data_IF_716064490309
#
_entry.id   IF_716064490309
#
_cell.length_a   1.000
_cell.length_b   1.000
_cell.length_c   1.000
_cell.angle_alpha   90.00
_cell.angle_beta   90.00
_cell.angle_gamma   90.00
#
_symmetry.space_group_name_H-M   'P 1'
#
loop_
_entity.id
_entity.type
_entity.pdbx_description
1 polymer ?
#
# COMPACT_ATOMS: atom_id res chain seq x y z
N UNK A 1 -4.75 23.18 15.12
CA UNK A 1 -4.57 23.50 13.87
C UNK A 1 -3.85 24.54 13.52
N UNK A 2 -3.27 24.47 12.58
CA UNK A 2 -2.49 25.78 11.49
C UNK A 2 -3.13 25.17 9.74
N UNK A 3 -3.04 26.89 9.57
CA UNK A 3 -4.04 27.04 8.33
C UNK A 3 -3.11 28.15 7.83
N UNK A 4 -2.39 27.80 6.39
CA UNK A 4 -1.56 28.71 5.39
C UNK A 4 -2.07 28.88 4.07
N UNK A 5 -1.95 30.04 3.71
CA UNK A 5 -2.30 29.75 1.76
C UNK A 5 -1.30 29.29 1.14
N UNK A 6 -0.29 28.99 1.31
CA UNK A 6 0.68 28.80 0.89
C UNK A 6 1.89 28.45 1.59
N UNK A 7 2.46 27.27 1.59
CA UNK A 7 3.30 26.67 2.48
C UNK A 7 4.56 25.87 2.10
N UNK A 8 5.87 26.60 1.91
CA UNK A 8 7.21 26.46 1.33
C UNK A 8 7.84 25.27 2.06
N UNK A 9 7.67 25.30 3.32
CA UNK A 9 8.40 24.62 4.39
C UNK A 9 8.15 24.79 5.78
N UNK A 10 7.38 23.71 6.70
CA UNK A 10 7.24 23.91 7.77
C UNK A 10 7.51 22.69 8.53
N UNK A 11 7.93 22.84 10.18
CA UNK A 11 8.62 21.24 11.02
C UNK A 11 7.13 22.09 12.03
N UNK A 12 6.36 20.87 12.28
CA UNK A 12 6.01 20.48 13.67
C UNK A 12 6.16 19.54 14.28
N UNK A 13 6.33 19.98 15.68
CA UNK A 13 7.10 18.64 16.53
C UNK A 13 6.84 18.91 18.05
N UNK A 14 6.52 17.90 18.81
CA UNK A 14 5.81 17.83 20.23
C UNK A 14 6.72 16.94 20.94
N UNK A 15 7.43 17.35 22.03
CA UNK A 15 8.28 16.29 22.76
C UNK A 15 7.62 15.14 23.74
N UNK A 16 6.11 15.10 23.28
CA UNK A 16 5.62 14.49 23.98
C UNK A 16 4.71 13.95 22.93
N UNK A 17 3.34 12.95 23.04
CA UNK A 17 2.56 13.10 22.62
C UNK A 17 1.54 13.84 21.94
N UNK A 18 1.18 13.63 20.36
CA UNK A 18 0.55 14.89 19.56
C UNK A 18 -0.67 14.03 19.50
N UNK A 19 -1.72 14.73 20.32
CA UNK A 19 -3.64 14.21 20.43
C UNK A 19 -3.88 15.14 19.51
N UNK A 20 -4.38 15.25 18.30
CA UNK A 20 -5.56 16.30 17.56
C UNK A 20 -4.79 17.23 16.77
N UNK A 21 -3.86 16.52 16.02
CA UNK A 21 -3.34 17.87 15.17
C UNK A 21 -3.82 18.24 13.42
N UNK A 22 -4.12 19.30 13.03
CA UNK A 22 -4.25 19.43 12.26
C UNK A 22 -3.31 20.54 11.27
N UNK A 23 -2.51 20.24 10.17
CA UNK A 23 -2.02 21.21 9.15
C UNK A 23 -2.98 21.57 7.91
N UNK A 24 -3.33 22.46 7.33
CA UNK A 24 -3.89 22.58 6.28
C UNK A 24 -3.84 23.60 5.46
N UNK A 25 -3.67 23.83 4.21
CA UNK A 25 -3.07 24.59 3.07
C UNK A 25 -4.04 24.39 2.58
N UNK A 26 -4.27 25.83 1.75
CA UNK A 26 -5.21 26.28 0.25
C UNK A 26 -4.85 25.98 -0.90
N UNK A 27 -3.22 26.30 -1.41
CA UNK A 27 -2.85 25.81 -2.04
C UNK A 27 -2.12 24.55 -2.02
N UNK A 28 -0.76 24.95 -2.26
CA UNK A 28 0.74 23.93 -2.24
C UNK A 28 1.39 24.12 -0.89
N UNK A 29 2.06 22.93 -0.34
CA UNK A 29 2.31 21.69 1.21
C UNK A 29 3.43 21.37 0.32
N UNK A 30 4.55 22.23 0.77
CA UNK A 30 6.44 21.83 -0.02
C UNK A 30 6.84 21.50 1.12
N UNK A 31 7.92 20.36 1.56
CA UNK A 31 8.76 20.28 2.45
C UNK A 31 8.38 20.00 4.15
N UNK A 32 7.20 19.88 4.28
CA UNK A 32 6.36 19.73 5.78
C UNK A 32 6.69 18.05 6.60
N UNK A 33 7.10 18.69 7.91
CA UNK A 33 7.52 17.67 8.51
C UNK A 33 6.14 17.85 9.76
N UNK A 34 5.53 17.06 10.28
CA UNK A 34 4.65 16.41 11.41
C UNK A 34 5.52 15.50 12.61
N UNK A 35 5.99 15.64 13.77
CA UNK A 35 7.02 14.41 14.58
C UNK A 35 5.94 14.92 15.37
N UNK A 36 6.21 13.61 16.79
CA UNK A 36 5.76 13.31 17.80
C UNK A 36 7.35 12.26 18.77
N UNK A 37 7.47 12.60 19.79
CA UNK A 37 8.34 12.05 20.73
C UNK A 37 8.58 10.89 21.00
N UNK A 38 6.27 10.61 21.31
CA UNK A 38 5.98 9.64 21.10
C UNK A 38 4.57 8.78 20.31
N UNK A 39 3.35 9.34 20.89
CA UNK A 39 2.53 8.93 19.68
C UNK A 39 1.66 10.31 19.18
N UNK A 40 1.11 9.55 18.28
CA UNK A 40 0.68 10.95 17.11
C UNK A 40 -0.95 9.91 17.08
N UNK A 41 -2.30 10.98 17.53
CA UNK A 41 -3.35 10.62 17.77
C UNK A 41 -4.19 11.57 16.67
N UNK A 42 -5.25 11.02 15.92
CA UNK A 42 -6.10 11.69 15.07
C UNK A 42 -5.44 12.83 14.51
N UNK A 43 -4.22 12.96 13.46
CA UNK A 43 -3.05 13.79 13.46
C UNK A 43 -3.74 13.93 11.72
N UNK A 44 -3.58 15.47 11.24
CA UNK A 44 -4.02 15.26 9.53
C UNK A 44 -3.72 16.28 8.98
N UNK A 45 -2.86 16.02 7.87
CA UNK A 45 -1.59 17.18 7.06
C UNK A 45 -2.77 17.32 5.63
N UNK A 46 -3.11 17.92 5.23
CA UNK A 46 -4.09 18.71 3.85
C UNK A 46 -3.78 19.48 3.20
N UNK A 47 -3.23 19.38 2.16
CA UNK A 47 -3.46 20.68 0.88
C UNK A 47 -4.25 20.76 0.17
N UNK A 48 -4.85 21.69 -0.62
CA UNK A 48 -6.08 21.77 -1.50
C UNK A 48 -5.13 22.17 -2.81
N UNK A 49 -4.24 21.59 -2.94
CA UNK A 49 -3.41 21.32 -4.57
C UNK A 49 -2.80 20.40 -4.15
N UNK A 50 -1.03 20.73 -4.09
CA UNK A 50 -0.54 19.34 -3.98
C UNK A 50 0.31 19.41 -2.88
N UNK A 51 0.84 17.82 -2.23
CA UNK A 51 1.67 17.68 -1.34
C UNK A 51 3.02 17.50 -2.04
N UNK A 52 4.45 17.81 -1.67
CA UNK A 52 5.51 17.75 -2.31
C UNK A 52 6.45 17.08 -1.28
N UNK A 53 7.74 16.26 -0.48
CA UNK A 53 8.21 16.12 0.36
C UNK A 53 7.80 16.53 1.65
N UNK A 54 6.75 15.80 1.94
CA UNK A 54 6.11 15.81 3.42
C UNK A 54 5.79 14.77 4.09
N UNK A 55 6.44 15.00 5.49
CA UNK A 55 6.14 13.69 6.75
C UNK A 55 5.59 14.04 7.78
N UNK A 56 5.37 12.77 8.14
CA UNK A 56 4.18 12.62 9.13
C UNK A 56 5.50 11.16 10.64
N UNK A 57 5.87 11.62 11.64
CA UNK A 57 5.93 10.49 12.01
C UNK A 57 5.93 10.37 13.74
N UNK A 58 5.48 9.66 14.14
CA UNK A 58 5.89 8.97 15.55
C UNK A 58 6.91 8.33 15.97
N UNK A 59 7.74 8.61 17.08
CA UNK A 59 8.87 7.31 17.90
C UNK A 59 8.09 6.13 18.75
N UNK A 60 6.55 6.60 18.42
CA UNK A 60 5.81 5.37 18.71
C UNK A 60 4.89 4.55 18.07
N UNK A 61 3.73 4.90 18.47
CA UNK A 61 2.49 4.61 17.47
C UNK A 61 2.06 5.54 16.87
N UNK A 62 1.40 5.53 15.94
CA UNK A 62 0.32 6.41 14.74
C UNK A 62 -1.32 5.86 14.74
N UNK A 63 -1.75 6.40 15.46
CA UNK A 63 -3.32 6.08 15.46
C UNK A 63 -4.45 7.64 14.75
N UNK A 64 -5.10 6.69 13.62
CA UNK A 64 -6.05 7.66 12.75
C UNK A 64 -5.54 9.06 12.09
N UNK A 65 -4.24 8.20 11.87
CA UNK A 65 -3.18 9.64 11.23
C UNK A 65 -3.73 9.74 9.53
N UNK A 66 -3.77 10.94 9.54
CA UNK A 66 -4.37 11.07 7.47
C UNK A 66 -3.18 12.18 6.90
N UNK A 67 -2.75 11.72 5.43
CA UNK A 67 -1.97 12.90 4.50
C UNK A 67 -3.05 13.14 3.49
N UNK A 68 -3.84 14.32 3.43
CA UNK A 68 -4.37 14.01 1.67
C UNK A 68 -3.62 15.64 1.04
N UNK A 69 -4.06 15.28 -0.50
CA UNK A 69 -3.99 15.89 -1.44
C UNK A 69 -5.02 15.90 -2.02
N UNK A 70 -5.35 17.35 -2.77
CA UNK A 70 -6.66 17.53 -3.58
C UNK A 70 -6.14 16.99 -5.50
N UNK A 71 -4.86 17.50 -5.16
CA UNK A 71 -4.48 17.15 -6.67
C UNK A 71 -2.95 16.54 -6.72
N UNK A 72 -1.82 15.96 -6.39
CA UNK A 72 -0.97 15.11 -6.27
C UNK A 72 -0.44 15.26 -4.82
N UNK A 73 -0.03 14.07 -4.51
CA UNK A 73 1.23 13.28 -3.52
C UNK A 73 2.50 13.18 -4.43
N UNK A 74 3.74 13.83 -3.92
CA UNK A 74 5.08 13.24 -4.24
C UNK A 74 5.97 13.42 -2.85
N UNK A 75 6.65 12.12 -3.25
CA UNK A 75 7.29 11.89 -1.92
C UNK A 75 6.96 11.98 -0.36
N UNK A 76 5.98 11.39 -0.37
CA UNK A 76 5.37 11.81 0.73
C UNK A 76 5.54 10.36 1.69
N UNK A 77 5.85 10.56 3.09
CA UNK A 77 5.83 9.71 4.22
C UNK A 77 4.84 9.53 5.34
N UNK A 78 4.53 8.73 5.67
CA UNK A 78 4.12 7.88 7.60
C UNK A 78 5.02 6.93 7.75
N UNK A 79 5.32 7.41 8.79
CA UNK A 79 6.34 6.36 9.10
C UNK A 79 6.17 6.36 11.10
N UNK A 80 5.81 5.25 11.83
CA UNK A 80 5.91 4.36 12.90
C UNK A 80 7.48 3.54 13.69
N UNK A 81 7.50 3.87 14.81
CA UNK A 81 8.99 3.54 15.25
C UNK A 81 8.11 1.60 16.05
N UNK A 82 6.76 1.92 16.28
CA UNK A 82 6.18 0.80 16.72
C UNK A 82 4.42 0.60 15.44
N UNK A 83 3.67 0.74 15.90
CA UNK A 83 2.94 0.45 15.39
C UNK A 83 1.92 1.90 14.46
N UNK A 84 1.00 1.08 13.08
CA UNK A 84 0.10 2.34 12.80
C UNK A 84 -1.11 1.72 12.64
N UNK A 85 -2.12 2.37 12.72
CA UNK A 85 -3.36 1.56 13.26
C UNK A 85 -4.42 2.99 12.36
N UNK A 86 -5.53 2.31 11.76
CA UNK A 86 -5.97 3.45 10.61
C UNK A 86 -5.61 4.59 9.92
N UNK A 87 -3.99 4.21 9.14
CA UNK A 87 -3.61 5.65 8.82
C UNK A 87 -4.11 5.72 7.32
N UNK A 88 -4.31 7.01 7.17
CA UNK A 88 -4.06 7.14 5.51
C UNK A 88 -3.88 8.04 4.62
N UNK A 89 -3.24 7.61 3.13
CA UNK A 89 -2.36 8.49 2.62
C UNK A 89 -3.53 8.68 1.72
N UNK A 90 -3.65 9.66 1.14
CA UNK A 90 -4.94 9.76 -0.27
C UNK A 90 -5.03 11.24 -0.95
N UNK A 91 -4.76 11.10 -2.59
CA UNK A 91 -5.35 11.83 -3.55
C UNK A 91 -6.05 12.06 -4.60
N UNK A 92 -6.48 12.95 -5.28
CA UNK A 92 -7.68 12.73 -6.05
C UNK A 92 -6.99 13.29 -7.44
N UNK A 93 -5.82 13.04 -7.82
CA UNK A 93 -4.67 12.68 -8.69
C UNK A 93 -3.80 11.73 -8.22
N UNK A 94 -2.39 12.13 -8.79
CA UNK A 94 -1.22 11.13 -8.57
C UNK A 94 -0.83 10.87 -7.51
N UNK A 95 -0.18 9.82 -7.03
CA UNK A 95 0.46 9.51 -6.17
C UNK A 95 1.69 8.55 -6.45
N UNK A 96 3.39 9.84 -5.76
CA UNK A 96 4.52 9.21 -6.46
C UNK A 96 5.17 8.96 -5.26
N UNK A 97 5.89 7.62 -5.30
CA UNK A 97 6.63 7.73 -4.27
C UNK A 97 6.74 7.69 -2.93
N UNK A 98 5.60 7.18 -2.50
CA UNK A 98 4.61 7.77 -1.14
C UNK A 98 5.16 6.62 -0.45
N UNK A 99 5.48 6.15 0.58
CA UNK A 99 5.46 5.16 1.96
C UNK A 99 5.18 5.15 2.88
N UNK A 100 4.59 4.17 3.41
CA UNK A 100 3.96 4.08 4.71
C UNK A 100 4.77 2.62 5.49
N UNK A 101 5.32 3.25 6.61
CA UNK A 101 6.33 2.03 7.19
C UNK A 101 5.73 2.20 9.05
N UNK A 102 5.78 1.02 9.18
CA UNK A 102 5.74 0.71 10.96
C UNK A 102 6.89 -0.64 11.06
N UNK A 103 7.64 -0.04 12.18
CA UNK A 103 8.60 -1.26 12.63
C UNK A 103 7.85 -2.70 13.21
N UNK A 104 6.90 -2.17 13.60
CA UNK A 104 6.01 -3.37 14.56
C UNK A 104 4.45 -3.82 13.29
N UNK A 105 3.87 -3.14 13.65
CA UNK A 105 2.37 -3.83 12.98
C UNK A 105 1.40 -2.52 11.97
N UNK A 106 1.55 -3.06 10.98
CA UNK A 106 0.06 -2.10 10.52
C UNK A 106 -0.97 -2.74 9.88
N UNK A 107 -2.58 -1.77 10.78
CA UNK A 107 -3.41 -1.96 10.91
C UNK A 107 -4.52 -1.15 10.23
N UNK A 108 -5.30 -1.60 9.45
CA UNK A 108 -6.55 -0.97 8.80
C UNK A 108 -5.26 0.43 8.10
N UNK A 109 -4.68 -0.01 7.35
CA UNK A 109 -4.07 1.35 6.97
C UNK A 109 -3.85 0.94 4.61
N UNK A 110 -4.16 2.73 4.49
CA UNK A 110 -4.88 2.36 3.35
C UNK A 110 -3.66 3.74 2.41
N UNK A 111 -3.65 3.45 1.06
CA UNK A 111 -3.22 4.29 0.47
C UNK A 111 -4.02 4.54 -0.88
N UNK A 112 -4.31 5.32 -1.24
CA UNK A 112 -5.22 5.37 -1.96
C UNK A 112 -5.17 6.48 -3.24
N UNK A 113 -5.14 6.71 -5.07
CA UNK A 113 -5.21 7.89 -5.89
C UNK A 113 -6.57 7.55 -6.79
N UNK A 114 -6.83 8.58 -7.08
CA UNK A 114 -8.00 8.55 -7.86
C UNK A 114 -7.40 8.62 -9.66
N UNK A 115 -6.37 8.45 -9.50
CA UNK A 115 -5.80 8.75 -10.89
C UNK A 115 -4.75 7.15 -10.68
N UNK A 116 -3.36 7.86 -10.55
CA UNK A 116 -2.21 6.81 -10.68
C UNK A 116 -1.44 6.46 -9.46
N UNK A 117 -1.14 5.34 -9.31
CA UNK A 117 0.22 5.13 -8.42
C UNK A 117 1.22 4.55 -8.58
N UNK A 118 2.80 5.55 -8.18
CA UNK A 118 4.06 5.07 -9.03
C UNK A 118 4.70 4.99 -7.98
N UNK A 119 5.64 4.07 -7.83
CA UNK A 119 6.87 4.06 -6.71
C UNK A 119 6.20 3.92 -5.22
N UNK A 120 4.86 3.61 -4.98
CA UNK A 120 4.52 3.34 -3.68
C UNK A 120 4.80 2.59 -3.04
N UNK A 121 5.04 2.14 -1.59
CA UNK A 121 5.14 1.42 -0.52
C UNK A 121 4.85 1.30 0.61
N UNK A 122 3.98 0.07 1.11
CA UNK A 122 3.58 -0.14 2.19
C UNK A 122 4.95 -1.51 2.78
N UNK A 123 4.96 -1.09 4.06
CA UNK A 123 6.12 -1.84 4.71
C UNK A 123 6.06 -1.95 6.26
N UNK A 124 5.92 -3.19 6.62
CA UNK A 124 6.40 -3.75 8.21
C UNK A 124 7.66 -4.49 8.42
N UNK A 125 8.07 -4.57 9.95
CA UNK A 125 8.44 -5.87 10.12
C UNK A 125 8.29 -7.22 10.85
N UNK A 126 6.48 -6.84 11.70
CA UNK A 126 5.81 -7.61 12.32
C UNK A 126 4.40 -8.16 11.58
N UNK A 127 3.29 -8.13 11.78
CA UNK A 127 2.52 -8.15 10.65
C UNK A 127 1.85 -7.01 10.08
N UNK A 128 0.75 -6.98 8.88
CA UNK A 128 0.06 -6.14 8.35
C UNK A 128 -1.22 -7.00 8.04
N UNK A 129 -2.10 -6.19 8.62
CA UNK A 129 -3.75 -6.71 8.41
C UNK A 129 -4.88 -5.43 7.89
N UNK A 130 -5.08 -6.03 7.19
CA UNK A 130 -6.68 -5.28 6.38
C UNK A 130 -6.33 -4.49 5.34
N UNK A 131 -4.78 -4.34 4.47
CA UNK A 131 -3.85 -3.04 4.47
C UNK A 131 -4.43 -2.84 3.41
N UNK A 132 -4.62 -1.89 2.54
CA UNK A 132 -5.15 -1.21 1.04
C UNK A 132 -4.06 -0.06 0.27
N UNK A 133 -3.91 -0.95 -0.79
CA UNK A 133 -3.23 0.18 -2.06
C UNK A 133 -3.99 0.36 -3.41
N UNK A 134 -4.62 1.43 -3.46
CA UNK A 134 -5.51 1.43 -4.95
C UNK A 134 -5.57 2.73 -5.34
N UNK A 135 -5.44 2.31 -6.65
CA UNK A 135 -5.77 3.46 -8.16
C UNK A 135 -6.90 3.09 -8.64
N UNK A 136 -7.64 4.33 -9.07
CA UNK A 136 -9.00 4.51 -9.72
C UNK A 136 -8.14 4.44 -11.53
N UNK A 137 -7.25 4.68 -11.99
CA UNK A 137 -6.61 4.70 -12.99
C UNK A 137 -5.12 3.18 -12.86
N UNK A 138 -4.12 3.22 -12.68
CA UNK A 138 -2.94 2.60 -13.41
C UNK A 138 -2.33 2.33 -11.43
N UNK A 139 -1.79 1.82 -11.54
CA UNK A 139 -0.40 1.47 -10.67
C UNK A 139 1.05 0.79 -11.07
N UNK A 140 2.16 0.83 -10.66
CA UNK A 140 3.12 1.09 -11.05
C UNK A 140 4.38 0.64 -10.24
N UNK A 141 5.07 -0.02 -9.90
CA UNK A 141 6.53 -0.04 -8.85
C UNK A 141 5.42 -0.46 -7.64
N UNK A 142 4.52 -0.89 -6.94
CA UNK A 142 4.17 -0.51 -5.75
C UNK A 142 4.36 -1.83 -5.09
N UNK A 143 4.64 -1.57 -3.81
CA UNK A 143 5.32 -2.97 -3.24
C UNK A 143 4.26 -3.10 -1.27
N UNK A 144 3.68 -4.28 -1.23
CA UNK A 144 3.06 -4.23 -0.54
C UNK A 144 3.71 -5.26 0.36
N UNK A 145 4.68 -5.45 1.70
CA UNK A 145 5.73 -6.21 2.23
C UNK A 145 5.63 -5.93 3.17
N UNK A 146 6.01 -7.04 4.03
CA UNK A 146 6.26 -7.81 5.78
C UNK A 146 7.17 -8.64 5.90
N UNK A 147 7.92 -8.90 6.80
CA UNK A 147 8.91 -9.92 7.67
C UNK A 147 8.24 -10.87 8.77
N UNK A 148 6.68 -10.32 8.86
CA UNK A 148 5.89 -11.77 9.53
C UNK A 148 4.89 -11.36 8.39
N UNK A 149 3.69 -11.60 9.45
CA UNK A 149 2.00 -12.07 8.49
C UNK A 149 1.68 -11.18 7.94
N UNK A 150 0.67 -11.51 6.68
CA UNK A 150 0.07 -10.56 5.58
C UNK A 150 -1.43 -10.94 6.32
N UNK A 151 -2.29 -10.50 6.22
CA UNK A 151 -3.57 -10.50 6.24
C UNK A 151 -4.60 -9.84 5.77
N UNK A 152 -5.55 -10.10 5.17
CA UNK A 152 -6.65 -9.43 4.15
C UNK A 152 -6.15 -8.07 3.48
N UNK A 153 -5.11 -8.12 3.01
CA UNK A 153 -4.33 -7.26 1.92
C UNK A 153 -4.75 -7.44 0.79
N UNK A 154 -4.81 -5.82 0.45
CA UNK A 154 -5.06 -5.76 -1.38
C UNK A 154 -4.69 -4.63 -2.10
N UNK A 155 -4.21 -4.76 -3.34
CA UNK A 155 -3.51 -4.16 -4.21
C UNK A 155 -4.24 -4.08 -5.22
N UNK A 156 -5.46 -2.86 -6.06
CA UNK A 156 -6.19 -2.96 -6.96
C UNK A 156 -6.10 -1.57 -7.92
N UNK A 157 -6.15 -1.96 -9.33
CA UNK A 157 -5.93 -0.91 -9.95
C UNK A 157 -7.38 -1.28 -11.45
N UNK A 158 -7.88 0.21 -11.26
CA UNK A 158 -9.00 -0.29 -11.99
C UNK A 158 -8.78 -0.02 -13.72
N UNK A 159 -7.60 0.35 -14.32
CA UNK A 159 -7.01 -0.01 -15.24
C UNK A 159 -5.83 -1.03 -14.81
N UNK A 160 -4.55 -0.77 -15.25
CA UNK A 160 -3.56 -1.61 -15.71
C UNK A 160 -2.66 -1.75 -14.06
N UNK A 161 -1.70 -2.63 -13.72
CA UNK A 161 -1.19 -3.32 -12.53
C UNK A 161 0.53 -3.59 -13.40
N UNK A 162 1.57 -3.10 -12.76
CA UNK A 162 2.74 -3.32 -13.60
C UNK A 162 4.05 -3.42 -12.34
N UNK A 163 4.71 -4.12 -12.25
CA UNK A 163 6.03 -4.86 -11.35
C UNK A 163 5.30 -3.79 -10.30
N UNK A 164 3.92 -4.96 -9.65
CA UNK A 164 3.57 -4.65 -8.24
C UNK A 164 3.87 -6.13 -7.43
N UNK A 165 4.33 -5.77 -6.38
CA UNK A 165 4.62 -6.95 -5.46
C UNK A 165 4.05 -6.93 -4.10
N UNK A 166 3.58 -8.25 -3.38
CA UNK A 166 3.02 -8.05 -2.59
C UNK A 166 3.45 -9.92 -1.86
N UNK A 167 4.47 -9.44 -0.53
CA UNK A 167 5.42 -10.45 -0.10
C UNK A 167 5.65 -10.63 1.59
N UNK A 168 5.35 -11.54 2.34
CA UNK A 168 5.45 -12.57 3.56
C UNK A 168 6.63 -13.01 3.80
N UNK A 169 7.03 -13.07 5.13
CA UNK A 169 8.29 -13.79 5.48
C UNK A 169 7.99 -15.42 6.27
N UNK A 170 6.93 -15.17 6.57
CA UNK A 170 5.88 -16.59 6.50
C UNK A 170 4.55 -16.16 6.05
N UNK A 171 3.39 -15.92 6.72
CA UNK A 171 1.94 -16.65 6.34
C UNK A 171 1.36 -15.20 4.94
N UNK A 172 0.98 -15.68 4.41
CA UNK A 172 -0.18 -15.21 3.77
C UNK A 172 -1.15 -15.46 3.85
N UNK A 173 -2.76 -14.20 3.87
CA UNK A 173 -3.34 -14.82 3.74
C UNK A 173 -4.99 -13.89 3.64
N UNK A 174 -5.59 -14.47 2.51
CA UNK A 174 -6.83 -13.77 2.09
C UNK A 174 -6.66 -12.29 1.47
N UNK A 175 -5.09 -12.60 0.63
CA UNK A 175 -4.78 -11.13 0.05
C UNK A 175 -4.95 -11.29 -1.43
N UNK A 176 -4.98 -10.08 -2.54
CA UNK A 176 -6.08 -9.97 -2.97
C UNK A 176 -5.07 -9.11 -4.15
N UNK A 177 -4.17 -9.37 -5.29
CA UNK A 177 -3.83 -8.41 -6.65
C UNK A 177 -4.87 -8.23 -7.62
N UNK A 178 -5.62 -7.44 -8.30
CA UNK A 178 -6.41 -6.99 -8.79
C UNK A 178 -6.39 -6.28 -9.91
N UNK A 179 -6.48 -6.52 -11.03
CA UNK A 179 -6.72 -5.11 -12.57
C UNK A 179 -7.62 -5.45 -13.05
N UNK A 180 -8.62 -4.42 -13.54
CA UNK A 180 -9.44 -4.58 -14.43
C UNK A 180 -9.43 -4.30 -15.75
N UNK A 181 -7.95 -3.97 -16.09
CA UNK A 181 -7.57 -4.38 -17.20
C UNK A 181 -6.64 -5.23 -17.50
N UNK A 182 -5.17 -4.71 -17.52
CA UNK A 182 -4.14 -5.64 -17.77
C UNK A 182 -2.85 -5.45 -16.10
N UNK A 183 -2.43 -6.83 -16.51
CA UNK A 183 -1.30 -7.46 -14.94
C UNK A 183 -0.08 -7.68 -15.84
N UNK A 184 0.76 -6.97 -14.89
CA UNK A 184 2.17 -7.27 -15.75
C UNK A 184 3.10 -6.94 -14.82
N UNK A 185 4.33 -8.35 -14.64
CA UNK A 185 5.52 -8.51 -13.72
C UNK A 185 5.10 -8.39 -12.35
N UNK A 186 4.09 -8.96 -12.10
CA UNK A 186 2.90 -8.70 -10.42
C UNK A 186 3.69 -10.07 -9.91
N UNK A 187 3.91 -10.00 -8.61
CA UNK A 187 4.56 -10.99 -7.75
C UNK A 187 3.74 -10.94 -6.31
N UNK A 188 3.31 -12.13 -5.87
CA UNK A 188 2.71 -12.38 -4.52
C UNK A 188 3.43 -13.59 -4.00
N UNK A 189 4.21 -13.19 -3.17
CA UNK A 189 4.93 -14.23 -2.43
C UNK A 189 4.16 -14.59 -1.12
N UNK A 190 5.04 -15.86 -0.48
CA UNK A 190 5.35 -16.15 1.43
C UNK A 190 5.85 -17.10 1.04
N UNK A 191 6.57 -16.99 2.56
CA UNK A 191 7.16 -18.12 2.91
C UNK A 191 7.34 -19.05 4.27
N UNK A 192 6.29 -19.50 4.85
CA UNK A 192 5.73 -20.69 4.11
C UNK A 192 4.70 -20.51 3.79
N UNK A 193 3.89 -19.99 3.79
CA UNK A 193 2.49 -20.90 3.78
C UNK A 193 1.66 -19.11 2.95
N UNK A 194 0.56 -19.86 2.27
CA UNK A 194 -0.38 -18.65 1.20
C UNK A 194 -1.50 -19.73 1.16
N UNK A 195 -2.86 -19.00 2.21
CA UNK A 195 -4.03 -19.19 1.78
C UNK A 195 -5.15 -18.23 1.02
N UNK A 196 -5.88 -18.97 0.61
CA UNK A 196 -7.24 -17.91 -0.18
C UNK A 196 -6.42 -16.52 -0.71
N UNK A 197 -5.48 -17.29 -1.71
CA UNK A 197 -5.06 -15.85 -2.32
C UNK A 197 -5.37 -15.46 -4.05
N UNK A 198 -5.34 -14.30 -4.60
CA UNK A 198 -5.85 -14.10 -5.58
C UNK A 198 -5.09 -12.93 -6.54
N UNK A 199 -4.83 -13.31 -7.69
CA UNK A 199 -4.07 -12.85 -8.81
C UNK A 199 -5.21 -12.52 -9.92
N UNK A 200 -5.77 -11.48 -10.46
CA UNK A 200 -6.61 -11.39 -11.55
C UNK A 200 -6.76 -10.34 -12.08
N UNK A 201 -6.73 -10.23 -13.92
CA UNK A 201 -7.01 -9.32 -14.73
C UNK A 201 -8.06 -9.98 -15.31
N UNK A 202 -8.73 -8.52 -15.89
CA UNK A 202 -9.55 -8.48 -16.73
C UNK A 202 -9.45 -9.10 -17.80
N UNK A 203 -8.53 -8.80 -18.76
CA UNK A 203 -8.11 -9.17 -19.39
C UNK A 203 -6.74 -9.44 -20.09
N UNK A 204 -5.66 -9.41 -19.91
CA UNK A 204 -4.20 -9.48 -20.03
C UNK A 204 -3.40 -9.88 -18.71
N UNK A 205 -2.81 -10.94 -18.66
CA UNK A 205 -1.71 -11.12 -17.47
C UNK A 205 -0.87 -12.11 -18.15
N UNK A 206 0.40 -10.86 -18.12
CA UNK A 206 1.82 -11.26 -18.36
C UNK A 206 3.27 -11.35 -17.17
N UNK A 207 3.92 -12.37 -17.35
CA UNK A 207 5.27 -12.29 -16.26
C UNK A 207 4.53 -12.46 -15.04
N UNK A 208 3.90 -13.05 -14.22
CA UNK A 208 3.09 -12.68 -13.57
C UNK A 208 2.98 -13.72 -12.32
N UNK A 209 3.79 -14.22 -11.19
CA UNK A 209 4.47 -15.16 -10.10
C UNK A 209 3.34 -15.17 -8.82
N UNK A 210 3.04 -16.23 -8.34
CA UNK A 210 2.62 -16.57 -7.08
C UNK A 210 2.93 -17.74 -6.99
N UNK A 211 4.05 -17.21 -5.39
CA UNK A 211 4.62 -19.00 -4.90
C UNK A 211 4.78 -18.42 -3.41
N UNK A 212 4.82 -20.06 -3.30
CA UNK A 212 5.31 -20.26 -1.45
C UNK A 212 6.23 -21.36 -1.77
N UNK A 213 7.08 -21.24 -0.03
CA UNK A 213 7.92 -22.07 0.07
C UNK A 213 7.86 -23.47 0.72
N UNK A 214 6.27 -23.36 0.95
CA UNK A 214 5.98 -24.80 1.44
C UNK A 214 4.70 -24.91 0.70
N UNK A 215 3.23 -24.54 1.65
CA UNK A 215 2.32 -24.75 1.12
C UNK A 215 1.37 -23.80 0.70
N UNK A 216 0.43 -24.07 -0.47
CA UNK A 216 -0.96 -23.16 -1.23
C UNK A 216 -2.19 -23.72 -0.85
N UNK A 217 -3.05 -23.23 -0.62
CA UNK A 217 -4.47 -23.39 -0.39
C UNK A 217 -5.44 -22.25 -0.84
N UNK A 218 -6.55 -22.94 -1.23
CA UNK A 218 -7.32 -22.09 -2.27
C UNK A 218 -6.66 -20.72 -3.03
N UNK A 219 -5.77 -21.07 -3.91
CA UNK A 219 -5.32 -19.67 -4.64
C UNK A 219 -6.14 -19.96 -6.22
N UNK A 220 -6.45 -18.03 -6.20
CA UNK A 220 -6.79 -18.27 -7.55
C UNK A 220 -5.80 -17.25 -8.78
N UNK A 221 -5.50 -17.70 -9.87
CA UNK A 221 -4.73 -16.64 -10.41
C UNK A 221 -5.68 -16.56 -11.92
N UNK A 222 -6.00 -15.94 -12.84
CA UNK A 222 -6.96 -15.65 -13.80
C UNK A 222 -7.07 -14.27 -14.34
N UNK A 223 -7.27 -14.38 -16.23
CA UNK A 223 -7.05 -13.16 -17.24
C UNK A 223 -8.10 -14.36 -17.71
N UNK A 224 -8.33 -13.18 -19.08
CA UNK A 224 -9.65 -13.49 -19.79
C UNK A 224 -9.48 -12.53 -20.76
N UNK A 225 -8.34 -12.14 -22.05
CA UNK A 225 -8.38 -13.39 -22.76
C UNK A 225 -7.04 -13.96 -22.85
N UNK A 226 -6.29 -13.49 -22.38
CA UNK A 226 -4.98 -13.48 -22.32
C UNK A 226 -3.70 -14.22 -21.15
N UNK A 227 -3.31 -14.59 -21.04
CA UNK A 227 -2.17 -15.36 -19.82
C UNK A 227 -0.92 -16.02 -20.25
N UNK A 228 0.60 -14.98 -20.25
CA UNK A 228 1.43 -15.13 -21.17
C UNK A 228 2.33 -15.37 -19.76
N UNK A 229 3.60 -16.47 -19.49
CA UNK A 229 4.32 -16.86 -19.11
C UNK A 229 4.32 -16.65 -17.06
N UNK A 230 3.00 -16.68 -16.82
CA UNK A 230 2.74 -16.43 -15.38
C UNK A 230 2.72 -17.90 -14.93
N UNK A 231 3.23 -17.94 -13.46
CA UNK A 231 3.50 -19.40 -12.54
C UNK A 231 2.75 -19.01 -11.29
N UNK A 232 2.29 -20.39 -11.45
CA UNK A 232 1.74 -20.55 -9.57
C UNK A 232 3.02 -21.85 -9.16
N UNK A 233 3.31 -21.53 -7.76
CA UNK A 233 4.05 -22.49 -7.76
C UNK A 233 4.04 -23.05 -5.85
N UNK A 234 4.20 -24.04 -5.35
CA UNK A 234 4.21 -24.61 -3.95
C UNK A 234 5.54 -25.95 -3.32
N UNK A 235 6.06 -25.34 -2.72
CA UNK A 235 7.33 -26.26 -2.88
C UNK A 235 6.95 -27.74 -2.38
N UNK A 236 5.54 -27.76 -1.42
CA UNK A 236 5.13 -29.06 -0.67
C UNK A 236 3.99 -29.46 -1.23
N UNK A 237 2.66 -28.82 -1.18
CA UNK A 237 1.53 -28.89 -1.76
C UNK A 237 0.69 -27.64 -2.10
N UNK A 238 0.15 -28.24 -2.97
CA UNK A 238 -0.99 -27.10 -3.85
C UNK A 238 -2.54 -27.72 -3.65
N UNK A 239 -2.95 -27.07 -2.84
CA UNK A 239 -4.80 -27.37 -2.96
C UNK A 239 -5.96 -26.20 -3.30
N UNK A 240 -7.13 -26.63 -4.08
CA UNK A 240 -7.99 -26.32 -4.27
C UNK A 240 -7.08 -24.80 -5.32
N UNK A 241 -6.42 -24.88 -5.96
CA UNK A 241 -5.23 -23.64 -6.37
C UNK A 241 -6.38 -23.91 -8.32
N UNK A 242 -6.18 -22.26 -8.86
CA UNK A 242 -6.92 -22.52 -9.42
C UNK A 242 -6.10 -21.49 -11.08
N UNK A 243 -5.99 -22.54 -12.28
CA UNK A 243 -4.91 -21.32 -12.69
C UNK A 243 -5.99 -21.08 -14.29
N UNK A 244 -6.74 -20.15 -14.41
CA UNK A 244 -7.55 -19.90 -15.43
C UNK A 244 -6.79 -19.51 -16.72
N UNK A 245 -6.66 -20.50 -17.18
CA UNK A 245 -6.34 -20.53 -18.94
C UNK A 245 -6.71 -20.44 -20.30
N UNK A 246 -7.40 -19.03 -20.46
CA UNK A 246 -8.16 -19.01 -21.68
C UNK A 246 -8.01 -20.00 -22.81
N UNK A 247 -9.01 -20.25 -23.10
CA UNK A 247 -8.88 -21.67 -24.87
C UNK A 247 -8.67 -20.78 -25.79
N UNK A 248 -6.99 -20.85 -26.34
CA UNK A 248 -6.92 -20.14 -27.75
C UNK A 248 -7.50 -21.34 -28.77
#
# INVERSE_FOLDING_TARGET
MFAASDMSSSSMSAASDMSSCTMSVASDMSSCTMSAAFDMSSCTMFAASDMSSCTMSAASDMSSCTMSAASDMSSCTMSAASDMSSCTMSTASDMSSCTMFAASDMSSCTMSAASDMSSCTMSTASDMSSCTMSAASDMSYCTMSTASDMSSCTMSAASDMSSCTMSAAPDMSSCTMSAASDMSSCTMSAAPDMSSCTMSAAFDMSSCTMSTASDMSSCTMSAAPDMSSCTMSAASDMSSCTMFMPLA
#
